data_IF_622753872385
#
_entry.id   IF_622753872385
#
_cell.length_a   1.000
_cell.length_b   1.000
_cell.length_c   1.000
_cell.angle_alpha   90.00
_cell.angle_beta   90.00
_cell.angle_gamma   90.00
#
_symmetry.space_group_name_H-M   'P 1'
#
loop_
_entity.id
_entity.type
_entity.pdbx_description
1 polymer ?
#
# COMPACT_ATOMS: atom_id res chain seq x y z
N UNK A 1 -6.22 -21.75 2.89
CA UNK A 1 -5.40 -21.41 4.32
C UNK A 1 -3.88 -21.76 3.58
N UNK A 2 -3.44 -20.70 3.75
CA UNK A 2 -1.98 -20.43 2.77
C UNK A 2 -0.50 -21.67 3.69
N UNK A 3 -1.04 -22.38 4.15
CA UNK A 3 -0.20 -23.26 5.57
C UNK A 3 -0.97 -24.76 5.16
N UNK A 4 -1.60 -24.78 4.33
CA UNK A 4 -2.26 -26.31 4.23
C UNK A 4 -0.92 -27.32 3.08
N UNK A 5 -0.55 -28.45 4.01
CA UNK A 5 0.58 -28.74 3.82
C UNK A 5 -0.28 -30.69 2.70
N UNK A 6 1.40 -30.19 1.93
CA UNK A 6 0.92 -31.39 0.22
C UNK A 6 1.08 -32.77 1.10
N UNK A 7 -0.42 -33.33 1.19
CA UNK A 7 0.03 -35.10 1.64
C UNK A 7 -0.20 -36.23 0.59
N UNK A 8 -0.32 -35.38 -0.74
CA UNK A 8 -0.07 -36.22 -1.87
C UNK A 8 -0.13 -35.18 -3.08
N UNK A 9 0.46 -36.45 -4.16
CA UNK A 9 0.31 -35.12 -5.92
C UNK A 9 -0.80 -34.77 -5.51
N UNK A 10 -0.04 -33.60 -6.55
CA UNK A 10 -1.62 -32.37 -6.65
C UNK A 10 -1.32 -31.61 -8.16
N UNK A 11 -2.05 -31.60 -8.88
CA UNK A 11 -1.98 -30.09 -9.76
C UNK A 11 -2.40 -29.47 -9.47
N UNK A 12 -1.81 -28.25 -9.17
CA UNK A 12 -2.00 -26.52 -9.37
C UNK A 12 -2.02 -25.56 -10.49
N UNK A 13 -3.08 -25.51 -10.68
CA UNK A 13 -2.81 -24.31 -11.79
C UNK A 13 -2.73 -22.74 -11.22
N UNK A 14 -2.10 -21.99 -11.36
CA UNK A 14 -1.64 -20.71 -11.32
C UNK A 14 -1.95 -19.90 -12.23
N UNK A 15 -2.58 -18.83 -11.94
CA UNK A 15 -3.04 -18.16 -13.34
C UNK A 15 -2.10 -17.38 -14.13
N UNK A 16 -2.13 -16.87 -14.96
CA UNK A 16 -0.68 -16.91 -16.16
C UNK A 16 -0.19 -15.57 -15.90
N UNK A 17 -0.99 -14.33 -15.05
CA UNK A 17 -1.06 -13.16 -14.42
C UNK A 17 0.34 -12.84 -13.66
N UNK A 18 0.22 -14.59 -12.74
CA UNK A 18 1.71 -14.63 -11.78
C UNK A 18 3.07 -14.69 -12.56
N UNK A 19 3.50 -14.97 -13.77
CA UNK A 19 4.54 -14.95 -14.22
C UNK A 19 4.88 -14.09 -14.98
N UNK A 20 4.32 -12.56 -14.88
CA UNK A 20 4.38 -11.75 -15.31
C UNK A 20 5.07 -10.50 -14.21
N UNK A 21 5.14 -11.31 -12.90
CA UNK A 21 5.66 -10.31 -11.60
C UNK A 21 7.16 -10.12 -12.06
N UNK A 22 7.36 -8.63 -12.14
CA UNK A 22 8.38 -7.60 -12.30
C UNK A 22 8.88 -7.56 -10.66
N UNK A 23 9.75 -7.56 -10.64
CA UNK A 23 10.64 -6.74 -9.56
C UNK A 23 11.38 -5.34 -9.59
N UNK A 24 11.26 -4.14 -8.76
CA UNK A 24 11.87 -2.94 -9.49
C UNK A 24 12.42 -2.98 -7.98
N UNK A 25 13.66 -1.72 -8.40
CA UNK A 25 14.14 -1.50 -7.46
C UNK A 25 13.57 0.54 -7.28
N UNK A 26 12.42 0.86 -6.75
CA UNK A 26 12.09 1.92 -6.28
C UNK A 26 12.68 3.16 -5.64
N UNK A 27 12.12 4.31 -5.75
CA UNK A 27 12.68 5.72 -5.03
C UNK A 27 11.70 6.10 -4.58
N UNK A 28 11.70 6.45 -3.49
CA UNK A 28 10.84 7.20 -2.51
C UNK A 28 10.50 9.08 -3.21
N UNK A 29 9.29 9.57 -3.98
CA UNK A 29 9.78 10.62 -4.26
C UNK A 29 9.07 11.52 -3.31
N UNK A 30 7.61 11.14 -2.21
CA UNK A 30 7.38 11.98 -1.48
C UNK A 30 6.33 10.98 -0.21
N UNK A 31 6.66 11.51 0.67
CA UNK A 31 5.72 10.27 2.14
C UNK A 31 5.07 11.29 2.97
N UNK A 32 4.42 12.32 2.30
CA UNK A 32 3.59 13.15 3.27
C UNK A 32 2.09 12.55 4.19
N UNK A 33 2.59 13.04 5.48
CA UNK A 33 1.26 12.47 5.89
C UNK A 33 -0.22 13.18 5.28
N UNK A 34 -1.23 12.32 4.87
CA UNK A 34 -2.23 13.00 4.62
C UNK A 34 -3.95 12.91 5.29
N UNK A 35 -3.52 12.25 7.09
CA UNK A 35 -4.26 12.36 7.66
C UNK A 35 -3.46 12.50 8.98
N UNK A 36 -3.54 11.85 10.45
CA UNK A 36 -3.10 11.99 11.70
C UNK A 36 -2.14 10.29 11.78
N UNK A 37 -2.48 9.56 11.17
CA UNK A 37 -2.01 8.05 10.99
C UNK A 37 -1.86 7.25 9.41
N UNK A 38 -1.87 8.28 8.92
CA UNK A 38 -1.83 7.67 7.49
C UNK A 38 -0.84 8.73 6.30
N UNK A 39 -0.13 8.25 5.65
CA UNK A 39 0.95 8.56 5.21
C UNK A 39 0.49 8.00 3.37
N UNK A 40 0.94 9.08 2.59
CA UNK A 40 0.75 9.07 1.27
C UNK A 40 2.04 8.61 0.26
N UNK A 41 2.58 7.32 0.14
CA UNK A 41 4.01 7.10 0.08
C UNK A 41 3.45 7.16 -1.81
N UNK A 42 4.74 7.92 -2.00
CA UNK A 42 4.59 8.00 -3.89
C UNK A 42 6.20 7.53 -4.14
N UNK A 43 6.14 6.34 -4.50
CA UNK A 43 7.36 5.45 -5.82
C UNK A 43 7.64 5.96 -6.70
N UNK A 44 8.70 6.35 -7.47
CA UNK A 44 9.03 7.02 -8.97
C UNK A 44 9.62 5.43 -9.31
N UNK A 45 9.38 4.49 -10.08
CA UNK A 45 10.04 3.52 -11.02
C UNK A 45 11.09 4.35 -11.63
N UNK A 46 11.94 3.10 -11.72
CA UNK A 46 13.53 2.73 -12.56
C UNK A 46 12.74 3.92 -14.31
N UNK A 47 13.70 4.38 -14.88
CA UNK A 47 13.12 5.32 -15.50
C UNK A 47 13.04 4.41 -17.38
N UNK A 48 11.79 4.85 -18.09
CA UNK A 48 11.50 3.52 -18.96
C UNK A 48 10.72 2.89 -18.49
N UNK A 49 10.28 2.52 -17.10
CA UNK A 49 9.45 0.84 -16.43
C UNK A 49 8.02 1.93 -16.22
N UNK A 50 7.17 1.06 -16.42
CA UNK A 50 5.55 1.01 -15.93
C UNK A 50 5.21 -0.46 -15.30
N UNK A 51 4.36 0.26 -14.30
CA UNK A 51 3.24 -1.28 -14.39
C UNK A 51 2.11 -1.53 -14.81
N UNK A 52 2.41 -2.32 -15.03
CA UNK A 52 0.88 -2.82 -16.16
C UNK A 52 0.15 -3.33 -15.52
N UNK A 53 -0.95 -2.46 -14.82
CA UNK A 53 -2.16 -2.93 -13.85
C UNK A 53 -3.26 -2.31 -14.76
N UNK A 54 -4.56 -3.32 -13.71
CA UNK A 54 -5.91 -2.54 -13.66
C UNK A 54 -5.86 -1.91 -12.29
N UNK A 55 -7.04 -0.64 -12.35
CA UNK A 55 -7.52 -0.25 -11.26
C UNK A 55 -8.20 -0.95 -10.18
N UNK A 56 -7.64 -0.79 -8.85
CA UNK A 56 -7.96 -2.14 -8.11
C UNK A 56 -6.70 -3.42 -7.92
N UNK A 57 -5.60 -2.92 -8.95
CA UNK A 57 -4.51 -3.97 -8.21
C UNK A 57 -3.77 -3.69 -7.06
N UNK A 58 -2.39 -4.26 -6.89
CA UNK A 58 -2.05 -4.29 -5.97
C UNK A 58 -0.11 -4.39 -5.97
N UNK A 59 0.59 -4.02 -5.41
CA UNK A 59 1.53 -4.69 -5.33
C UNK A 59 2.75 -5.13 -4.22
N UNK A 60 3.39 -5.52 -4.00
CA UNK A 60 4.23 -6.39 -2.62
C UNK A 60 5.20 -5.25 -2.34
N UNK A 61 5.81 -4.26 -1.41
CA UNK A 61 6.17 -3.91 -1.10
C UNK A 61 7.43 -4.51 -0.01
N UNK A 62 9.00 -4.61 -0.33
CA UNK A 62 10.12 -5.08 0.58
C UNK A 62 10.21 -4.21 1.74
N UNK A 63 10.01 -4.80 3.07
CA UNK A 63 10.67 -4.26 4.37
C UNK A 63 12.36 -5.08 4.65
N UNK A 64 13.04 -4.40 4.59
CA UNK A 64 14.87 -5.07 5.10
C UNK A 64 14.46 -5.38 6.63
N UNK A 65 15.56 -5.88 7.04
CA UNK A 65 15.74 -6.17 8.29
C UNK A 65 16.37 -4.44 9.06
N UNK A 66 15.86 -4.09 9.71
CA UNK A 66 15.78 -2.99 10.80
C UNK A 66 15.39 -2.78 12.30
N UNK A 67 15.81 -1.52 12.48
CA UNK A 67 15.97 -1.45 14.02
C UNK A 67 15.23 0.32 13.70
N UNK A 68 13.89 0.58 14.08
CA UNK A 68 13.16 2.09 13.73
C UNK A 68 12.80 2.61 15.15
N UNK A 69 12.79 3.66 15.60
CA UNK A 69 12.59 4.35 16.73
C UNK A 69 11.34 5.18 16.11
N UNK A 70 10.38 5.44 16.59
CA UNK A 70 9.07 6.26 16.27
C UNK A 70 9.43 7.83 16.44
N UNK A 71 10.05 7.78 17.79
CA UNK A 71 10.76 9.16 17.50
C UNK A 71 11.26 10.31 16.40
N UNK A 72 11.88 8.73 15.57
CA UNK A 72 12.68 9.27 14.59
C UNK A 72 11.74 9.86 13.67
N UNK A 73 10.30 9.56 13.28
CA UNK A 73 9.01 9.85 12.08
C UNK A 73 9.47 11.33 12.33
N UNK A 74 9.47 11.81 10.70
CA UNK A 74 8.70 13.08 10.57
C UNK A 74 7.03 12.84 10.47
N UNK A 75 6.76 13.52 11.02
CA UNK A 75 5.02 13.61 11.32
C UNK A 75 5.12 15.08 11.60
N UNK A 76 3.91 15.74 10.47
CA UNK A 76 3.60 17.16 10.28
C UNK A 76 3.02 17.43 11.78
N UNK A 77 2.96 18.72 12.18
CA UNK A 77 3.10 19.55 13.06
C UNK A 77 1.67 19.66 13.76
N UNK A 78 0.48 19.55 12.57
CA UNK A 78 -0.71 19.69 12.60
C UNK A 78 -1.02 18.27 13.74
N UNK A 79 -0.60 16.99 13.21
CA UNK A 79 -0.68 15.43 13.67
C UNK A 79 -0.14 15.66 14.98
N UNK A 80 1.37 16.09 15.12
CA UNK A 80 2.19 15.64 16.37
C UNK A 80 0.89 15.14 17.75
N UNK A 81 0.15 16.17 18.26
CA UNK A 81 -0.35 16.07 19.37
C UNK A 81 -0.75 15.01 19.43
N UNK A 82 -1.61 14.66 18.77
CA UNK A 82 -2.32 12.92 18.83
C UNK A 82 -1.04 11.80 19.21
N UNK A 83 -0.38 11.91 18.06
CA UNK A 83 1.17 11.21 18.39
C UNK A 83 1.57 11.47 19.88
N UNK A 84 1.92 12.39 20.21
CA UNK A 84 2.20 12.19 21.60
C UNK A 84 1.07 11.80 22.92
N UNK A 85 -0.07 12.47 22.33
CA UNK A 85 -1.36 12.16 23.51
C UNK A 85 -1.30 10.13 23.65
N UNK A 86 -1.20 9.32 22.40
CA UNK A 86 -1.30 8.11 22.33
C UNK A 86 -0.01 7.14 22.42
N UNK A 87 0.95 8.75 23.27
CA UNK A 87 2.28 8.10 23.47
C UNK A 87 3.40 6.90 22.11
N UNK A 88 2.81 7.29 20.71
CA UNK A 88 3.40 6.38 20.11
C UNK A 88 4.74 7.04 19.97
N UNK A 89 5.64 7.84 20.15
CA UNK A 89 6.61 8.41 19.93
C UNK A 89 7.51 7.60 20.93
N UNK A 90 7.34 6.73 21.70
CA UNK A 90 7.91 6.14 22.55
C UNK A 90 7.93 4.31 21.80
N UNK A 91 7.19 4.40 20.86
CA UNK A 91 7.22 2.64 20.04
C UNK A 91 8.84 2.73 19.43
N UNK A 92 9.07 1.66 19.02
CA UNK A 92 9.60 1.19 18.17
C UNK A 92 9.68 -0.45 17.68
N UNK A 93 9.85 -0.26 16.46
CA UNK A 93 10.04 -1.46 15.30
C UNK A 93 11.24 -2.18 15.01
N UNK A 94 11.34 -3.66 15.51
CA UNK A 94 12.55 -4.27 15.18
C UNK A 94 12.05 -5.67 14.43
N UNK A 95 12.35 -5.92 13.09
CA UNK A 95 12.62 -6.76 12.03
C UNK A 95 14.18 -7.45 12.19
N UNK A 96 14.41 -8.29 12.30
CA UNK A 96 15.48 -9.92 12.24
C UNK A 96 15.39 -9.66 10.67
N UNK A 97 14.09 -10.42 10.07
CA UNK A 97 14.32 -11.03 8.95
C UNK A 97 13.59 -10.13 7.76
N UNK A 98 13.62 -9.87 6.37
CA UNK A 98 13.04 -9.49 5.32
C UNK A 98 11.51 -9.89 5.03
N UNK A 99 10.60 -9.20 5.36
CA UNK A 99 9.16 -8.82 5.37
C UNK A 99 8.84 -8.41 3.77
N UNK A 100 7.75 -9.01 3.09
CA UNK A 100 6.87 -8.87 2.25
C UNK A 100 5.48 -8.32 3.00
N UNK A 101 4.84 -7.41 1.97
CA UNK A 101 3.45 -7.15 2.28
C UNK A 101 2.90 -6.75 0.79
N UNK A 102 1.72 -6.69 0.92
CA UNK A 102 0.81 -6.61 -0.60
C UNK A 102 -0.12 -4.90 0.22
N UNK A 103 0.25 -4.30 -0.91
CA UNK A 103 -0.59 -2.88 -0.49
C UNK A 103 -1.24 -2.51 -1.99
N UNK A 104 -2.32 -2.39 -2.15
CA UNK A 104 -3.35 -1.81 -3.45
C UNK A 104 -2.73 -0.69 -3.70
N UNK A 105 -2.65 -0.41 -4.56
CA UNK A 105 -2.14 0.78 -5.18
C UNK A 105 -3.32 2.39 -5.52
N UNK A 106 -2.61 3.22 -5.24
CA UNK A 106 -3.79 4.55 -4.93
C UNK A 106 -3.54 5.24 -6.24
N UNK A 107 -2.36 5.06 -7.05
CA UNK A 107 -2.13 5.91 -8.28
C UNK A 107 -3.35 4.80 -9.55
N UNK A 108 -3.70 5.46 -10.47
CA UNK A 108 -4.60 4.63 -11.70
C UNK A 108 -3.60 4.41 -13.39
N UNK A 109 -4.04 3.25 -13.46
CA UNK A 109 -3.14 3.24 -14.54
C UNK A 109 -2.80 4.49 -15.69
N UNK A 110 -3.07 5.47 -15.73
CA UNK A 110 -2.51 6.68 -16.24
C UNK A 110 -2.09 7.26 -15.34
N UNK A 111 -1.71 7.12 -14.26
CA UNK A 111 -0.32 7.84 -13.80
C UNK A 111 0.75 6.45 -13.86
N UNK A 112 1.74 6.97 -14.87
CA UNK A 112 2.66 6.16 -15.73
C UNK A 112 3.71 6.50 -14.54
N UNK A 113 5.11 5.57 -14.74
CA UNK A 113 6.22 5.97 -14.16
C UNK A 113 6.05 5.54 -12.64
N UNK A 114 5.20 5.82 -11.72
CA UNK A 114 4.80 5.95 -10.47
C UNK A 114 4.13 4.79 -9.76
N UNK A 115 4.17 4.24 -8.69
CA UNK A 115 3.24 3.68 -7.44
C UNK A 115 3.18 4.33 -6.78
N UNK A 116 2.05 4.51 -6.00
CA UNK A 116 1.28 5.40 -5.14
C UNK A 116 0.35 4.71 -3.63
N UNK A 117 0.39 4.75 -3.05
CA UNK A 117 -0.16 4.18 -1.52
C UNK A 117 -0.55 5.03 -0.61
N UNK A 118 -1.93 4.75 0.17
CA UNK A 118 -2.45 5.48 1.13
C UNK A 118 -2.19 4.35 2.29
N UNK A 119 -0.85 4.68 3.18
CA UNK A 119 -0.21 3.67 3.82
C UNK A 119 -0.69 3.64 5.56
N UNK A 120 -1.76 3.26 6.58
CA UNK A 120 -2.03 3.72 8.08
C UNK A 120 -0.80 2.73 8.85
N UNK A 121 -0.49 3.15 9.62
CA UNK A 121 0.80 3.05 10.59
C UNK A 121 -0.08 2.10 11.74
N UNK A 122 0.54 0.67 11.66
CA UNK A 122 0.05 -0.09 12.46
C UNK A 122 0.48 -0.44 14.05
N UNK A 123 -0.10 0.29 14.91
CA UNK A 123 0.31 0.90 16.47
C UNK A 123 -0.26 -0.47 17.53
N UNK A 124 0.28 -1.13 18.34
CA UNK A 124 -0.33 -1.96 19.05
C UNK A 124 -1.82 -1.06 19.82
N UNK A 125 -2.79 -1.68 19.76
CA UNK A 125 -4.03 -1.04 20.52
C UNK A 125 -3.72 -0.55 22.46
N UNK A 126 -4.03 1.01 22.63
CA UNK A 126 -3.74 1.35 24.19
C UNK A 126 -3.76 0.38 25.10
N UNK A 127 -3.14 0.20 25.54
CA UNK A 127 -2.77 -0.69 27.03
C UNK A 127 -2.89 -1.84 26.59
N UNK A 128 -2.24 -2.16 25.24
CA UNK A 128 -1.63 -3.84 25.29
C UNK A 128 -0.17 -4.17 25.48
N UNK A 129 -0.26 -5.31 26.10
CA UNK A 129 1.11 -5.82 26.32
C UNK A 129 1.28 -7.02 25.63
N UNK A 130 2.87 -6.98 25.01
CA UNK A 130 3.46 -7.89 24.22
C UNK A 130 2.83 -7.87 22.52
N UNK A 131 2.19 -7.08 22.20
CA UNK A 131 1.97 -6.90 20.65
C UNK A 131 2.90 -5.59 20.39
N UNK A 132 3.42 -6.48 19.09
CA UNK A 132 4.29 -5.27 18.27
C UNK A 132 3.65 -4.39 17.35
N UNK A 133 4.47 -3.44 17.49
CA UNK A 133 3.97 -2.73 16.16
C UNK A 133 4.38 -3.51 14.39
N UNK A 134 3.61 -3.08 13.33
CA UNK A 134 3.43 -3.26 12.27
C UNK A 134 4.73 -3.12 11.74
N UNK A 135 5.48 -4.03 11.13
CA UNK A 135 6.79 -3.84 10.93
C UNK A 135 6.67 -2.95 9.75
N UNK A 136 6.13 -3.08 8.18
CA UNK A 136 5.83 -2.97 7.07
C UNK A 136 5.26 -1.37 7.38
N UNK A 137 4.55 -1.19 8.17
CA UNK A 137 3.94 0.08 7.86
C UNK A 137 4.55 1.01 8.82
N UNK A 138 5.77 0.64 10.00
CA UNK A 138 6.93 1.38 10.49
C UNK A 138 8.18 1.61 9.98
N UNK A 139 8.60 0.65 8.68
CA UNK A 139 9.25 0.85 7.76
C UNK A 139 8.74 2.03 6.91
N UNK A 140 8.02 1.98 6.38
CA UNK A 140 7.12 2.84 5.78
C UNK A 140 7.08 4.39 6.26
N UNK A 141 7.26 4.78 6.93
CA UNK A 141 6.53 5.78 8.21
C UNK A 141 8.22 6.28 8.22
N UNK A 142 9.08 5.74 8.44
CA UNK A 142 10.74 5.80 8.51
C UNK A 142 11.36 6.12 7.05
N UNK A 143 10.47 6.08 5.82
CA UNK A 143 11.20 6.46 4.51
C UNK A 143 11.13 7.87 4.26
N UNK A 144 12.06 8.28 3.48
CA UNK A 144 12.23 9.54 3.44
C UNK A 144 12.76 9.92 1.80
N UNK A 145 11.99 11.25 1.07
CA UNK A 145 12.49 11.03 -0.31
C UNK A 145 14.28 10.90 -0.33
N UNK A 146 14.07 10.07 -1.65
CA UNK A 146 15.65 9.75 -2.35
C UNK A 146 15.79 8.13 -1.60
N UNK A 147 14.95 7.81 -0.87
CA UNK A 147 15.50 5.95 -0.08
C UNK A 147 14.91 5.29 -1.55
N UNK A 148 15.38 4.38 -1.44
CA UNK A 148 15.21 2.64 -1.60
C UNK A 148 13.75 2.20 -1.64
N UNK A 149 13.42 1.47 -2.25
CA UNK A 149 12.68 0.50 -1.60
C UNK A 149 12.34 -0.56 -3.08
N UNK A 150 12.06 -1.96 -2.51
CA UNK A 150 11.80 -3.35 -3.83
C UNK A 150 10.56 -3.35 -3.81
N UNK A 151 10.17 -3.45 -5.10
CA UNK A 151 8.13 -3.51 -5.35
C UNK A 151 8.84 -4.44 -6.07
N UNK A 152 7.31 -5.63 -5.57
CA UNK A 152 7.22 -6.68 -6.49
C UNK A 152 5.61 -6.26 -7.72
N UNK A 153 5.29 -7.26 -8.35
CA UNK A 153 3.89 -6.95 -9.08
C UNK A 153 3.75 -6.96 -10.42
N UNK A 154 2.69 -6.48 -10.85
CA UNK A 154 1.46 -6.26 -10.28
C UNK A 154 0.74 -7.54 -9.98
N UNK A 155 -0.43 -7.14 -8.89
CA UNK A 155 -1.31 -8.32 -8.77
C UNK A 155 -2.49 -8.27 -8.48
N UNK A 156 -3.48 -8.54 -8.46
CA UNK A 156 -4.62 -7.96 -8.17
C UNK A 156 -6.07 -8.94 -8.65
N UNK A 157 -7.51 -9.18 -8.15
CA UNK A 157 -8.20 -9.46 -8.42
C UNK A 157 -9.96 -8.60 -8.17
N UNK A 158 -9.51 -7.45 -6.92
CA UNK A 158 -10.31 -6.35 -7.24
C UNK A 158 -11.01 -5.85 -8.23
N UNK A 159 -11.43 -5.89 -9.37
CA UNK A 159 -11.58 -4.97 -10.67
C UNK A 159 -12.87 -4.69 -10.43
N UNK A 160 -12.97 -3.69 -11.43
CA UNK A 160 -14.34 -2.62 -11.70
C UNK A 160 -15.28 -3.88 -12.70
N UNK A 161 -16.38 -3.93 -12.08
CA UNK A 161 -17.53 -5.58 -13.31
C UNK A 161 -17.57 -4.44 -14.28
N UNK A 162 -17.54 -5.10 -15.59
CA UNK A 162 -17.78 -4.90 -16.85
C UNK A 162 -19.13 -4.78 -17.15
N UNK A 163 -20.27 -3.56 -16.48
CA UNK A 163 -21.19 -3.56 -16.76
C UNK A 163 -21.59 -2.23 -17.00
N UNK A 164 -22.55 -2.13 -17.42
CA UNK A 164 -23.29 -0.70 -17.32
C UNK A 164 -24.13 0.22 -15.82
N UNK A 165 -23.99 -1.19 -15.29
CA UNK A 165 -24.88 -0.53 -13.78
C UNK A 165 -23.89 0.71 -13.07
N UNK A 166 -24.94 1.15 -12.38
CA UNK A 166 -24.22 2.34 -11.22
C UNK A 166 -22.86 1.64 -10.30
N UNK A 167 -21.95 2.23 -9.84
CA UNK A 167 -20.61 2.07 -9.34
C UNK A 167 -21.02 2.69 -7.96
N UNK A 168 -21.03 1.52 -6.44
CA UNK A 168 -20.91 2.38 -5.58
C UNK A 168 -19.33 2.17 -5.02
N UNK A 169 -18.61 3.33 -4.24
CA UNK A 169 -17.38 2.22 -3.63
C UNK A 169 -17.64 3.20 -2.65
N UNK A 170 -17.33 2.42 -1.47
CA UNK A 170 -17.37 2.45 -0.10
C UNK A 170 -16.21 2.40 0.86
N UNK A 171 -15.08 3.09 1.09
CA UNK A 171 -13.66 3.16 1.67
C UNK A 171 -13.36 3.83 2.75
N UNK A 172 -12.72 3.75 3.78
CA UNK A 172 -12.25 4.35 4.84
C UNK A 172 -11.41 4.15 5.46
N UNK A 173 -10.45 5.02 5.72
CA UNK A 173 -8.71 5.36 5.90
C UNK A 173 -8.03 5.09 5.07
N UNK A 174 -7.24 4.20 5.16
CA UNK A 174 -5.94 3.44 4.20
C UNK A 174 -6.66 2.30 2.81
N UNK A 175 -8.03 2.46 3.10
CA UNK A 175 -8.97 1.72 2.42
C UNK A 175 -9.33 2.70 0.85
N UNK A 176 -9.30 3.91 1.10
CA UNK A 176 -9.38 4.54 -0.20
C UNK A 176 -8.39 4.34 -1.44
N UNK A 177 -6.99 3.74 -0.90
CA UNK A 177 -6.06 3.64 -1.88
C UNK A 177 -6.57 3.16 -3.06
N UNK A 178 -7.55 1.88 -3.07
CA UNK A 178 -8.10 1.23 -4.56
C UNK A 178 -9.30 2.08 -5.07
N UNK A 179 -9.92 2.77 -3.94
CA UNK A 179 -11.42 3.45 -4.47
C UNK A 179 -10.59 4.66 -4.98
N UNK A 180 -9.77 5.46 -4.62
CA UNK A 180 -9.03 6.22 -5.53
C UNK A 180 -8.61 6.02 -7.25
N UNK A 181 -7.93 4.85 -7.05
CA UNK A 181 -7.76 4.31 -8.45
C UNK A 181 -8.74 4.16 -9.21
N UNK A 182 -9.53 3.02 -8.30
CA UNK A 182 -11.33 3.01 -9.72
C UNK A 182 -11.66 3.99 -9.88
N UNK A 183 -11.74 5.56 -9.18
CA UNK A 183 -12.61 6.64 -9.69
C UNK A 183 -12.06 7.28 -11.11
N UNK A 184 -10.37 7.31 -10.74
CA UNK A 184 -9.63 7.89 -11.01
C UNK A 184 -9.69 7.56 -12.77
N UNK A 185 -9.60 6.32 -12.55
CA UNK A 185 -9.35 5.19 -13.95
C UNK A 185 -11.08 5.52 -14.59
N UNK A 186 -12.10 5.38 -13.90
CA UNK A 186 -13.39 5.41 -14.44
C UNK A 186 -13.34 7.06 -15.14
N UNK A 187 -13.40 7.81 -14.46
CA UNK A 187 -13.70 9.25 -14.69
C UNK A 187 -12.12 10.08 -15.82
N UNK A 188 -10.98 9.50 -15.58
CA UNK A 188 -9.94 10.17 -16.75
C UNK A 188 -9.58 9.33 -17.82
N UNK A 189 -9.41 7.70 -17.55
CA UNK A 189 -8.94 7.56 -18.35
C UNK A 189 -9.59 6.43 -19.19
N UNK A 190 -11.09 6.28 -18.85
CA UNK A 190 -12.30 5.25 -19.65
C UNK A 190 -13.40 6.71 -19.81
N UNK A 191 -12.89 7.41 -19.52
CA UNK A 191 -14.44 8.28 -19.57
C UNK A 191 -15.55 7.26 -19.31
N UNK A 192 -16.03 7.06 -18.10
CA UNK A 192 -17.43 6.24 -17.98
C UNK A 192 -18.45 7.01 -18.18
N UNK A 193 -19.44 6.99 -18.74
CA UNK A 193 -20.80 7.82 -18.43
C UNK A 193 -22.08 6.91 -17.19
N UNK A 194 -20.98 6.07 -16.53
CA UNK A 194 -21.42 4.99 -15.29
C UNK A 194 -21.56 6.55 -14.20
N UNK A 195 -23.24 6.45 -13.93
CA UNK A 195 -23.13 6.90 -12.29
C UNK A 195 -22.23 6.63 -11.52
N UNK A 196 -21.13 6.89 -10.34
CA UNK A 196 -20.90 6.76 -9.44
C UNK A 196 -21.01 7.45 -7.79
N UNK A 197 -21.23 7.01 -7.29
CA UNK A 197 -21.60 7.56 -5.77
C UNK A 197 -20.27 6.52 -5.15
N UNK A 198 -19.97 7.69 -4.05
CA UNK A 198 -18.54 7.13 -3.26
C UNK A 198 -18.98 7.70 -2.10
N UNK A 199 -18.29 6.63 -1.33
CA UNK A 199 -18.75 6.84 0.89
C UNK A 199 -17.65 6.42 1.53
N UNK A 200 -17.28 7.72 2.43
CA UNK A 200 -16.24 7.87 3.12
C UNK A 200 -16.42 7.49 5.02
#
# INVERSE_FOLDING_TARGET
SCQTPVKQDMKVQVPEEVFGVKRWECVVESNPNVATFIKELTLRLPEGEKVAFRAGGYVQLECPPHHIKYADFHIDDEYRGDWERFGFFNQESVVEETVIRAYSMANYPGEEGIVKFNIRIATPPPGSTGIVPGQMSSYVFSLKAGDKITVYGPFGEFFACETDNEMIFVGGGAGMAPMRSHIFDQLKRLNSERKISFWY
#
